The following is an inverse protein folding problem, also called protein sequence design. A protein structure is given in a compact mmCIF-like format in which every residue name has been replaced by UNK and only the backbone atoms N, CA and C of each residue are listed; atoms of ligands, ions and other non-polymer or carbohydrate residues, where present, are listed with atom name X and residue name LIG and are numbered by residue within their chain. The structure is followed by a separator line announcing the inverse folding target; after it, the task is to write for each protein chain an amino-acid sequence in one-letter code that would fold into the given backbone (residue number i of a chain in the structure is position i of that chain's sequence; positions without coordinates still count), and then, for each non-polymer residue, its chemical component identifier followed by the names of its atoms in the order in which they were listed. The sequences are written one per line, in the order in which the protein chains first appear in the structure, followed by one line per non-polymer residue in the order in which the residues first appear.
data_IF_575630277935
#
_entry.id   IF_575630277935
#
_cell.length_a   1.000
_cell.length_b   1.000
_cell.length_c   1.000
_cell.angle_alpha   90.00
_cell.angle_beta   90.00
_cell.angle_gamma   90.00
#
_symmetry.space_group_name_H-M   'P 1'
#
loop_
_entity.id
_entity.type
_entity.pdbx_description
1 polymer ?
#
# COMPACT_ATOMS: atom_id res chain seq x y z
N UNK A 1 -18.25 -17.68 -2.24
CA UNK A 1 -18.41 -18.05 -0.74
C UNK A 1 -19.17 -17.49 -0.25
N UNK A 2 -20.25 -18.52 0.82
CA UNK A 2 -21.38 -17.91 1.07
C UNK A 2 -20.99 -17.84 2.58
N UNK A 3 -21.87 -17.11 3.39
CA UNK A 3 -21.78 -17.10 4.73
C UNK A 3 -21.46 -18.77 5.45
N UNK A 4 -21.11 -18.77 6.35
CA UNK A 4 -20.49 -20.02 7.13
C UNK A 4 -19.44 -20.70 6.38
N UNK A 5 -19.19 -20.31 5.15
CA UNK A 5 -18.05 -21.19 4.80
C UNK A 5 -16.78 -20.87 5.32
N UNK A 6 -16.05 -22.10 5.47
CA UNK A 6 -14.02 -21.94 6.01
C UNK A 6 -13.34 -21.94 5.27
N UNK A 7 -12.53 -21.08 4.91
CA UNK A 7 -11.19 -20.97 4.32
C UNK A 7 -9.87 -21.47 5.42
N UNK A 8 -9.67 -22.21 4.67
CA UNK A 8 -8.21 -23.38 5.32
C UNK A 8 -7.17 -22.76 4.70
N UNK A 9 -6.31 -22.99 5.26
CA UNK A 9 -4.69 -21.97 4.89
C UNK A 9 -4.13 -23.33 5.90
N UNK A 10 -2.83 -23.49 4.84
CA UNK A 10 -1.59 -23.99 5.52
C UNK A 10 -0.87 -23.29 6.37
N UNK A 11 -0.88 -21.58 6.29
CA UNK A 11 0.37 -20.80 6.62
C UNK A 11 -0.23 -19.46 6.11
N UNK A 12 0.11 -18.38 6.88
CA UNK A 12 -0.77 -16.95 6.46
C UNK A 12 0.35 -16.09 4.94
N UNK A 13 1.14 -16.93 5.15
CA UNK A 13 2.12 -16.12 3.38
C UNK A 13 1.58 -17.08 2.38
N UNK A 14 0.85 -18.00 2.48
CA UNK A 14 0.00 -18.50 0.99
C UNK A 14 -1.29 -17.99 0.50
N UNK A 15 -2.11 -17.28 1.44
CA UNK A 15 -3.23 -16.62 0.84
C UNK A 15 -2.77 -15.07 1.12
N UNK A 16 -1.51 -14.15 1.72
CA UNK A 16 -1.49 -13.19 1.42
C UNK A 16 0.21 -12.44 1.64
N UNK A 17 0.78 -11.87 0.48
CA UNK A 17 2.22 -11.26 0.74
C UNK A 17 2.48 -10.01 1.64
N UNK A 18 1.39 -9.28 2.19
CA UNK A 18 1.36 -8.23 2.78
C UNK A 18 0.25 -8.64 4.26
N UNK A 19 0.96 -7.81 5.35
CA UNK A 19 0.06 -7.58 6.43
C UNK A 19 -0.40 -7.32 6.04
N UNK A 20 -0.95 -6.04 5.53
CA UNK A 20 -2.46 -5.27 4.85
C UNK A 20 -3.46 -5.98 4.27
N UNK A 21 -3.06 -7.02 3.20
CA UNK A 21 -3.68 -7.58 2.37
C UNK A 21 -4.33 -8.53 3.31
N UNK A 22 -3.65 -9.38 4.01
CA UNK A 22 -4.36 -10.08 4.97
C UNK A 22 -5.34 -9.33 5.83
N UNK A 23 -5.18 -8.40 6.61
CA UNK A 23 -6.50 -7.48 7.39
C UNK A 23 -7.41 -7.21 6.40
N UNK A 24 -6.85 -6.87 5.22
CA UNK A 24 -8.27 -6.55 4.34
C UNK A 24 -9.07 -7.39 4.06
N UNK A 25 -8.56 -9.11 3.80
CA UNK A 25 -8.79 -9.97 3.34
C UNK A 25 -9.77 -10.77 5.08
N UNK A 26 -9.41 -10.55 5.29
CA UNK A 26 -9.73 -10.95 6.89
C UNK A 26 -11.09 -10.14 7.62
N UNK A 27 -11.32 -8.86 7.42
CA UNK A 27 -12.24 -7.86 7.11
C UNK A 27 -12.87 -8.59 6.33
N UNK A 28 -13.13 -8.48 5.21
CA UNK A 28 -14.21 -9.41 3.95
C UNK A 28 -14.24 -10.08 4.27
N UNK A 29 -13.65 -11.00 5.05
CA UNK A 29 -14.60 -12.66 5.24
C UNK A 29 -15.39 -12.66 6.52
N UNK A 30 -14.58 -11.23 7.62
CA UNK A 30 -15.57 -11.08 8.88
C UNK A 30 -17.26 -10.47 8.33
N UNK A 31 -16.92 -8.92 7.21
CA UNK A 31 -18.50 -8.85 6.94
C UNK A 31 -19.27 -9.89 5.99
N UNK A 32 -18.98 -11.04 5.92
CA UNK A 32 -19.42 -12.10 4.81
C UNK A 32 -19.76 -13.32 5.67
N UNK A 33 -19.43 -13.05 6.84
CA UNK A 33 -19.82 -14.22 7.91
C UNK A 33 -18.88 -15.27 7.32
N UNK A 34 -17.94 -15.91 6.97
CA UNK A 34 -16.75 -16.23 6.65
C UNK A 34 -15.36 -16.61 7.41
N UNK A 35 -15.62 -18.27 7.71
CA UNK A 35 -14.68 -18.54 8.39
C UNK A 35 -13.22 -18.40 8.46
N UNK A 36 -12.42 -18.72 9.32
CA UNK A 36 -10.74 -18.59 8.41
C UNK A 36 -9.99 -19.24 9.52
N UNK A 37 -9.13 -20.59 9.36
CA UNK A 37 -8.21 -21.32 10.09
C UNK A 37 -6.84 -21.15 8.94
N UNK A 38 -6.02 -20.92 9.80
CA UNK A 38 -4.48 -21.12 9.80
C UNK A 38 -3.80 -22.49 10.28
N UNK A 39 -3.42 -23.46 9.62
CA UNK A 39 -3.05 -24.60 9.99
C UNK A 39 -1.62 -24.71 11.13
N UNK A 40 -1.13 -24.21 10.52
CA UNK A 40 0.77 -23.71 10.94
C UNK A 40 0.68 -22.72 12.16
N UNK A 41 -0.27 -21.49 12.49
CA UNK A 41 -0.15 -20.65 12.50
C UNK A 41 -1.13 -20.52 14.21
N UNK A 42 -2.18 -22.16 13.79
CA UNK A 42 -2.74 -22.18 15.02
C UNK A 42 -3.84 -21.31 14.73
N UNK A 43 -4.18 -19.92 14.02
CA UNK A 43 -5.51 -19.46 14.07
C UNK A 43 -6.66 -19.86 13.95
N UNK A 44 -7.94 -19.74 14.47
CA UNK A 44 -8.99 -20.33 14.52
C UNK A 44 -10.47 -19.40 14.50
N UNK A 45 -10.74 -18.88 13.33
CA UNK A 45 -11.46 -17.46 13.57
C UNK A 45 -13.22 -17.86 13.96
N UNK A 46 -13.47 -19.25 13.93
CA UNK A 46 -14.48 -19.80 14.25
C UNK A 46 -14.77 -19.74 16.13
N UNK A 47 -13.39 -19.54 16.74
CA UNK A 47 -13.41 -19.68 17.88
C UNK A 47 -13.70 -17.88 18.37
N UNK A 48 -14.16 -17.44 19.65
CA UNK A 48 -13.95 -16.05 20.08
C UNK A 48 -12.61 -15.91 20.47
N UNK A 49 -12.01 -16.65 21.01
CA UNK A 49 -10.32 -16.61 21.20
C UNK A 49 -9.97 -16.44 19.90
N UNK A 50 -10.19 -16.79 18.83
CA UNK A 50 -8.94 -16.72 18.13
C UNK A 50 -9.57 -15.58 16.81
N UNK A 51 -11.10 -15.17 17.37
CA UNK A 51 -11.84 -13.84 16.25
C UNK A 51 -10.30 -12.89 17.33
N UNK A 52 -10.56 -12.52 18.65
CA UNK A 52 -9.90 -12.24 19.40
C UNK A 52 -8.15 -11.52 19.01
N UNK A 53 -7.79 -12.59 19.12
CA UNK A 53 -6.68 -13.46 18.66
C UNK A 53 -6.40 -12.62 17.10
N UNK A 54 -7.05 -12.42 16.07
CA UNK A 54 -6.87 -12.13 14.79
C UNK A 54 -6.73 -10.82 15.05
N UNK A 55 -7.98 -9.97 15.56
CA UNK A 55 -8.20 -8.41 15.55
C UNK A 55 -7.15 -8.07 16.35
N UNK A 56 -6.42 -8.26 17.51
CA UNK A 56 -5.40 -8.00 18.14
C UNK A 56 -4.29 -7.61 17.19
N UNK A 57 -4.29 -8.61 16.07
CA UNK A 57 -2.62 -8.70 15.67
C UNK A 57 -3.12 -8.07 14.85
N UNK A 58 -4.23 -7.31 13.56
CA UNK A 58 -4.67 -6.92 13.04
C UNK A 58 -4.18 -5.36 13.57
N UNK A 59 -4.77 -4.82 14.95
CA UNK A 59 -4.58 -3.37 15.43
C UNK A 59 -2.88 -3.60 15.98
N UNK A 60 -2.62 -4.42 16.09
CA UNK A 60 -0.83 -4.28 15.89
C UNK A 60 -0.36 -3.93 14.74
N UNK A 61 -0.46 -4.59 13.43
CA UNK A 61 -0.28 -4.29 12.63
C UNK A 61 -0.47 -2.88 11.61
N UNK A 62 -1.47 -2.49 11.84
CA UNK A 62 -2.46 -0.72 11.81
C UNK A 62 -1.03 -0.18 12.44
N UNK A 63 -0.78 -0.56 13.64
CA UNK A 63 0.39 0.71 14.82
C UNK A 63 1.44 0.64 13.85
N UNK A 64 1.85 -0.73 14.12
CA UNK A 64 2.99 -0.81 13.21
C UNK A 64 3.33 0.60 11.92
N UNK A 65 2.24 0.25 10.72
CA UNK A 65 2.25 0.65 9.61
C UNK A 65 1.93 2.33 10.16
N UNK A 66 1.27 3.25 11.06
CA UNK A 66 1.36 3.91 11.25
C UNK A 66 2.62 4.38 12.00
N UNK A 67 3.66 3.88 12.86
CA UNK A 67 4.84 4.33 13.50
C UNK A 67 5.63 4.70 12.55
N UNK A 68 5.61 3.64 11.28
CA UNK A 68 6.36 3.91 9.75
C UNK A 68 6.39 5.03 9.37
N UNK A 69 5.03 5.32 9.21
CA UNK A 69 4.58 6.54 8.35
C UNK A 69 4.72 8.23 9.05
N UNK A 70 4.54 8.00 10.34
CA UNK A 70 5.12 8.71 11.30
C UNK A 70 6.47 9.64 11.04
N UNK A 71 7.55 8.60 11.76
CA UNK A 71 8.64 8.46 11.12
C UNK A 71 9.58 8.86 10.05
N UNK A 72 8.96 8.43 8.86
CA UNK A 72 9.24 8.73 7.73
C UNK A 72 8.50 10.44 7.59
N UNK A 73 7.94 10.73 7.90
CA UNK A 73 7.30 12.38 7.92
C UNK A 73 7.99 13.18 8.29
N UNK A 74 8.57 12.25 9.66
CA UNK A 74 9.40 13.33 10.67
C UNK A 74 10.57 13.60 9.59
N UNK A 75 11.52 12.33 9.35
CA UNK A 75 12.70 12.20 8.36
C UNK A 75 12.34 13.09 7.66
N UNK A 76 11.23 13.48 6.45
CA UNK A 76 11.25 14.80 5.45
C UNK A 76 11.07 15.92 5.80
N UNK A 77 10.18 15.83 7.03
CA UNK A 77 10.43 17.15 7.51
C UNK A 77 11.80 17.86 7.26
N UNK A 78 12.46 16.91 8.25
CA UNK A 78 14.38 17.22 8.43
C UNK A 78 14.90 17.21 7.23
N UNK A 79 14.49 16.62 6.15
CA UNK A 79 15.35 16.68 4.94
C UNK A 79 15.09 17.50 3.84
N UNK A 80 13.73 18.33 4.12
CA UNK A 80 13.00 19.74 3.59
C UNK A 80 14.25 20.98 4.10
N UNK A 81 13.98 20.88 5.41
CA UNK A 81 14.64 21.69 6.48
C UNK A 81 16.61 21.79 5.89
N UNK A 82 16.92 21.13 5.58
CA UNK A 82 18.13 20.77 5.00
C UNK A 82 18.14 21.16 3.01
N UNK A 83 16.90 21.55 2.81
CA UNK A 83 17.15 21.77 1.40
C UNK A 83 16.80 20.73 0.35
N UNK A 84 16.41 19.40 0.80
CA UNK A 84 16.27 18.28 0.22
C UNK A 84 14.82 17.93 0.13
N UNK A 85 14.09 18.79 -1.07
CA UNK A 85 12.80 18.40 -1.18
C UNK A 85 12.09 17.24 -1.37
N UNK A 86 13.05 16.25 -1.96
CA UNK A 86 12.43 14.71 -2.83
C UNK A 86 11.93 15.50 -4.11
N UNK A 87 10.79 14.25 -4.62
CA UNK A 87 10.16 14.29 -5.63
C UNK A 87 10.81 14.03 -6.85
N UNK A 88 10.11 13.98 -8.10
CA UNK A 88 10.35 13.99 -8.93
C UNK A 88 11.65 15.11 -10.01
N UNK A 89 12.83 15.02 -10.46
CA UNK A 89 13.26 16.16 -10.60
C UNK A 89 12.85 16.88 -11.89
N UNK A 90 12.99 18.35 -11.69
CA UNK A 90 12.18 19.66 -12.34
C UNK A 90 13.10 18.90 -13.97
N UNK A 91 12.69 18.73 -15.28
CA UNK A 91 13.05 19.00 -16.16
C UNK A 91 13.74 20.45 -16.59
N UNK A 92 15.11 20.21 -17.42
CA UNK A 92 15.77 21.19 -17.22
C UNK A 92 14.94 22.42 -18.12
N UNK A 93 15.57 23.93 -17.50
CA UNK A 93 14.65 25.00 -18.44
C UNK A 93 15.20 25.36 -19.69
N UNK A 94 16.09 24.77 -20.23
CA UNK A 94 16.40 24.99 -21.88
C UNK A 94 15.89 24.08 -22.53
N UNK A 95 14.97 22.45 -21.82
CA UNK A 95 14.44 21.95 -22.45
C UNK A 95 13.04 22.47 -22.78
N UNK A 96 12.59 22.90 -21.82
CA UNK A 96 11.48 23.80 -21.69
C UNK A 96 10.92 24.13 -22.98
N UNK A 97 12.17 25.36 -22.82
CA UNK A 97 12.30 26.45 -23.42
C UNK A 97 12.34 26.39 -24.91
N UNK A 98 13.37 24.87 -24.99
CA UNK A 98 13.26 24.27 -26.95
C UNK A 98 11.64 24.19 -26.81
N UNK A 99 11.13 23.42 -26.39
CA UNK A 99 9.91 22.71 -26.35
C UNK A 99 8.89 23.85 -26.74
N UNK A 100 8.77 24.65 -25.62
CA UNK A 100 8.16 26.28 -26.30
C UNK A 100 8.61 26.48 -27.70
N UNK A 101 9.55 27.18 -27.95
CA UNK A 101 10.09 27.47 -29.42
C UNK A 101 9.45 26.53 -30.35
N UNK A 102 10.06 25.17 -30.47
CA UNK A 102 9.37 24.36 -31.18
C UNK A 102 7.87 24.50 -31.42
N UNK A 103 7.12 24.30 -30.76
CA UNK A 103 5.56 24.91 -30.68
C UNK A 103 5.19 25.90 -31.18
N UNK A 104 5.54 27.08 -30.88
CA UNK A 104 5.44 28.12 -31.51
C UNK A 104 5.37 28.51 -33.08
N UNK A 105 6.88 27.69 -33.58
CA UNK A 105 7.25 28.19 -34.83
C UNK A 105 6.05 27.14 -35.51
N UNK A 106 5.00 26.02 -35.11
CA UNK A 106 4.06 25.28 -35.61
C UNK A 106 5.10 24.62 -36.92
N UNK A 107 6.23 24.47 -37.15
CA UNK A 107 7.05 23.74 -37.88
C UNK A 107 7.18 22.22 -37.32
N UNK A 108 6.68 22.32 -36.29
CA UNK A 108 6.74 20.30 -35.67
C UNK A 108 5.40 20.43 -35.32
N UNK A 109 4.80 19.15 -35.15
CA UNK A 109 4.00 18.12 -34.78
C UNK A 109 4.34 18.19 -33.46
N UNK A 110 3.27 17.97 -32.61
CA UNK A 110 3.12 17.46 -31.24
C UNK A 110 3.97 15.70 -31.11
N UNK A 111 3.96 15.17 -32.26
CA UNK A 111 4.97 14.25 -31.73
C UNK A 111 6.21 14.49 -31.85
N UNK A 112 6.38 14.99 -32.60
CA UNK A 112 8.28 15.41 -33.12
C UNK A 112 8.65 15.98 -32.01
N UNK A 113 7.88 17.38 -31.36
CA UNK A 113 8.37 17.92 -29.94
C UNK A 113 8.39 17.44 -28.60
N UNK A 114 7.61 16.23 -28.50
CA UNK A 114 7.48 15.43 -27.55
C UNK A 114 9.41 14.67 -27.05
N UNK A 115 9.61 15.61 -26.15
CA UNK A 115 11.04 14.80 -25.79
C UNK A 115 10.73 13.66 -24.70
#
# INVERSE_FOLDING_TARGET
MRKDDTVVVYKLDRISRSTKHLVELMEHFEAKGINFVSIQNKIDTTTAMGRFFFRMLTSIAELERDIISERTKDGLTVARARGRNGGRPKVESKKIMLAIKMYESKDYSLSQIKM
#
